data_IF_562328296016
#
_entry.id   IF_562328296016
#
_cell.length_a   1.000
_cell.length_b   1.000
_cell.length_c   1.000
_cell.angle_alpha   90.00
_cell.angle_beta   90.00
_cell.angle_gamma   90.00
#
_symmetry.space_group_name_H-M   'P 1'
#
loop_
_entity.id
_entity.type
_entity.pdbx_description
1 polymer ?
#
# COMPACT_ATOMS: atom_id res chain seq x y z
N UNK A 1 -1.08 -11.43 21.60
CA UNK A 1 -1.76 -10.23 20.99
C UNK A 1 -2.30 -9.61 22.29
N UNK A 2 -1.25 -8.54 22.29
CA UNK A 2 -1.43 -7.19 23.02
C UNK A 2 -1.96 -6.23 21.84
N UNK A 3 -2.22 -5.16 22.31
CA UNK A 3 -2.76 -3.80 21.67
C UNK A 3 -2.04 -2.87 21.56
N UNK A 4 -1.43 -2.15 20.95
CA UNK A 4 -0.62 -0.51 20.98
C UNK A 4 -2.10 0.28 21.00
N UNK A 5 -1.77 1.46 21.29
CA UNK A 5 -1.98 2.95 20.42
C UNK A 5 -1.27 4.06 21.21
N UNK A 6 -0.33 4.82 19.81
CA UNK A 6 0.36 5.80 19.30
C UNK A 6 -0.49 6.91 20.24
N UNK A 7 -1.54 7.46 19.69
CA UNK A 7 -2.63 8.10 20.15
C UNK A 7 -2.49 9.37 18.96
N UNK A 8 -2.02 10.37 19.23
CA UNK A 8 -1.74 11.70 18.82
C UNK A 8 -0.60 12.24 18.63
N UNK A 9 -0.05 12.86 17.83
CA UNK A 9 1.71 12.99 17.55
C UNK A 9 2.38 12.72 16.97
N UNK A 10 3.47 12.04 17.42
CA UNK A 10 4.57 11.39 16.54
C UNK A 10 4.38 9.98 17.65
N UNK A 11 4.51 8.87 17.22
CA UNK A 11 4.91 7.83 18.14
C UNK A 11 5.78 6.59 17.65
N UNK A 12 5.92 6.48 18.72
CA UNK A 12 6.84 5.07 18.52
C UNK A 12 6.92 3.84 19.29
N UNK A 13 5.95 3.02 18.46
CA UNK A 13 5.43 1.32 19.07
C UNK A 13 6.17 0.27 18.76
N UNK A 14 6.26 -0.88 19.39
CA UNK A 14 6.93 -1.92 19.40
C UNK A 14 6.39 -2.50 19.75
N UNK A 15 5.83 -3.83 19.13
CA UNK A 15 4.83 -4.59 19.36
C UNK A 15 5.69 -5.81 20.07
N UNK A 16 6.62 -6.58 19.45
CA UNK A 16 7.78 -7.58 20.42
C UNK A 16 7.42 -8.61 20.03
N UNK A 17 7.48 -9.41 20.45
CA UNK A 17 7.09 -11.21 20.26
C UNK A 17 5.30 -11.58 20.73
N UNK A 18 4.89 -12.64 19.33
CA UNK A 18 3.63 -12.56 19.56
C UNK A 18 3.25 -11.68 18.64
N UNK A 19 2.31 -12.34 18.36
CA UNK A 19 0.73 -11.60 17.10
C UNK A 19 0.20 -10.34 17.89
N UNK A 20 0.27 -8.68 17.45
CA UNK A 20 -0.08 -7.84 17.88
C UNK A 20 -0.78 -7.20 17.00
N UNK A 21 -1.35 -6.19 17.64
CA UNK A 21 -2.53 -5.65 17.02
C UNK A 21 -2.00 -3.67 17.45
N UNK A 22 -1.37 -2.94 16.51
CA UNK A 22 -0.51 -1.67 16.38
C UNK A 22 -1.42 -0.60 16.02
N UNK A 23 -1.89 0.34 16.64
CA UNK A 23 -2.32 1.66 15.72
C UNK A 23 -1.12 2.74 16.04
N UNK A 24 -1.08 3.85 15.24
CA UNK A 24 -0.16 4.72 15.44
C UNK A 24 -1.13 5.79 15.85
N UNK A 25 -2.14 6.07 15.41
CA UNK A 25 -3.56 7.01 15.64
C UNK A 25 -3.88 8.08 14.70
N UNK A 26 -4.54 9.27 15.27
CA UNK A 26 -4.69 10.05 14.47
C UNK A 26 -4.09 11.07 15.50
N UNK A 27 -4.03 12.66 14.42
CA UNK A 27 -4.16 14.19 14.58
C UNK A 27 -5.23 14.67 13.98
N UNK A 28 -5.81 15.17 15.03
CA UNK A 28 -6.85 16.45 14.44
C UNK A 28 -6.17 17.39 13.99
N UNK A 29 -4.82 17.71 14.38
CA UNK A 29 -4.08 19.25 13.90
C UNK A 29 -2.91 19.08 13.53
N UNK A 30 -2.10 18.17 13.32
CA UNK A 30 -0.89 18.08 12.62
C UNK A 30 -0.32 16.27 12.30
N UNK A 31 -0.09 16.29 11.19
CA UNK A 31 0.36 15.47 10.84
C UNK A 31 1.47 14.34 11.25
N UNK A 32 0.88 13.75 12.27
CA UNK A 32 1.64 12.08 12.84
C UNK A 32 2.87 11.62 12.22
N UNK A 33 3.31 11.61 12.70
CA UNK A 33 5.11 10.71 11.69
C UNK A 33 5.16 9.23 13.00
N UNK A 34 4.41 8.21 12.60
CA UNK A 34 4.31 7.22 13.70
C UNK A 34 5.72 6.01 13.04
N UNK A 35 6.33 5.58 14.21
CA UNK A 35 7.18 4.52 13.48
C UNK A 35 6.69 3.49 14.17
N UNK A 36 6.23 2.33 13.90
CA UNK A 36 5.21 1.41 14.07
C UNK A 36 6.18 0.13 13.68
N UNK A 37 6.29 -0.70 14.47
CA UNK A 37 6.95 -2.06 14.32
C UNK A 37 6.56 -3.51 15.37
N UNK A 38 5.78 -4.57 14.24
CA UNK A 38 5.38 -5.79 14.73
C UNK A 38 6.59 -6.30 15.03
N UNK A 39 7.64 -6.45 14.51
CA UNK A 39 8.74 -7.38 15.32
C UNK A 39 8.67 -8.96 14.92
N UNK A 40 8.23 -9.25 16.09
CA UNK A 40 8.37 -11.22 15.52
C UNK A 40 6.57 -11.61 16.28
N UNK A 41 5.48 -12.49 15.25
CA UNK A 41 4.79 -12.55 14.81
C UNK A 41 3.91 -11.93 14.16
N UNK A 42 2.58 -12.40 14.21
CA UNK A 42 1.29 -12.15 12.30
C UNK A 42 0.97 -11.01 13.23
N UNK A 43 1.23 -9.63 13.08
CA UNK A 43 0.71 -8.63 13.36
C UNK A 43 -0.18 -7.80 12.87
N UNK A 44 -1.00 -7.21 13.37
CA UNK A 44 -1.47 -6.07 12.42
C UNK A 44 -1.33 -4.83 12.79
N UNK A 45 -0.83 -3.79 11.81
CA UNK A 45 -0.17 -2.59 12.05
C UNK A 45 -1.14 -1.57 11.11
N UNK A 46 -1.57 -0.18 11.87
CA UNK A 46 -2.75 0.37 11.39
C UNK A 46 -1.90 1.95 11.37
N UNK A 47 -1.12 2.50 10.57
CA UNK A 47 -0.88 3.76 10.97
C UNK A 47 -1.82 5.22 11.09
N UNK A 48 -2.44 5.21 10.24
CA UNK A 48 -4.04 5.69 10.77
C UNK A 48 -4.20 7.12 9.96
N UNK A 49 -3.49 8.45 10.60
CA UNK A 49 -2.95 9.59 9.99
C UNK A 49 -1.74 10.51 9.70
N UNK A 50 -1.63 10.55 8.45
CA UNK A 50 0.02 11.34 8.55
C UNK A 50 0.74 10.56 7.92
N UNK A 51 2.01 10.55 8.01
CA UNK A 51 2.76 10.09 7.55
C UNK A 51 4.01 9.01 8.20
N UNK A 52 3.41 8.07 8.11
CA UNK A 52 3.69 7.00 8.82
C UNK A 52 4.65 5.75 8.42
N UNK A 53 5.60 5.29 8.79
CA UNK A 53 6.37 4.39 8.76
C UNK A 53 6.40 2.78 9.48
N UNK A 54 5.42 1.90 8.43
CA UNK A 54 5.67 0.47 9.35
C UNK A 54 6.30 -0.31 9.01
N UNK A 55 6.74 -1.26 10.36
CA UNK A 55 7.43 -2.58 9.75
C UNK A 55 6.71 -3.73 10.32
N UNK A 56 6.44 -4.66 9.51
CA UNK A 56 6.23 -6.10 10.07
C UNK A 56 6.78 -7.02 10.67
N UNK A 57 8.62 -6.75 10.32
CA UNK A 57 9.77 -8.03 10.28
C UNK A 57 9.21 -9.06 10.33
N UNK A 58 9.57 -10.03 11.34
CA UNK A 58 9.12 -11.15 11.13
C UNK A 58 7.55 -11.88 11.19
N UNK A 59 6.95 -12.39 10.37
CA UNK A 59 5.62 -13.27 10.67
C UNK A 59 4.75 -12.57 9.35
N UNK A 60 3.47 -13.20 9.19
CA UNK A 60 2.40 -12.98 7.73
C UNK A 60 2.15 -11.97 8.74
N UNK A 61 2.00 -10.27 8.19
CA UNK A 61 1.36 -9.14 8.46
C UNK A 61 0.71 -8.72 7.87
N UNK A 62 -0.39 -8.03 8.66
CA UNK A 62 -1.05 -6.97 8.01
C UNK A 62 -0.55 -5.82 7.91
N UNK A 63 -0.35 -4.50 7.39
CA UNK A 63 -0.04 -3.54 6.94
C UNK A 63 -1.08 -2.50 6.73
N UNK A 64 -1.57 -1.46 7.08
CA UNK A 64 -2.44 -0.23 6.39
C UNK A 64 -1.81 0.84 6.59
N UNK A 65 -1.30 1.57 5.79
CA UNK A 65 -0.68 3.15 6.10
C UNK A 65 -1.68 4.07 6.44
N UNK A 66 -2.77 4.22 5.32
CA UNK A 66 -4.11 5.02 6.31
C UNK A 66 -4.56 6.37 5.29
N UNK A 67 -3.93 7.54 5.82
CA UNK A 67 -4.18 8.59 5.02
C UNK A 67 -2.67 9.57 4.51
N UNK A 68 -2.66 9.92 4.25
CA UNK A 68 -1.19 10.55 3.43
C UNK A 68 0.10 9.21 3.33
N UNK A 69 0.72 10.32 2.49
CA UNK A 69 2.38 8.93 2.04
C UNK A 69 2.64 7.93 2.80
N UNK A 70 2.84 6.80 3.10
CA UNK A 70 3.11 5.99 4.28
C UNK A 70 4.25 4.54 3.37
N UNK A 71 4.97 4.47 4.35
CA UNK A 71 6.25 3.69 3.80
C UNK A 71 5.53 2.31 4.96
N UNK A 72 5.30 1.11 4.07
CA UNK A 72 5.42 -0.09 4.46
C UNK A 72 5.88 -0.82 4.22
N UNK A 73 7.14 -1.41 5.05
CA UNK A 73 7.70 -2.91 4.94
C UNK A 73 6.72 -4.19 5.62
N UNK A 74 6.85 -4.85 4.81
CA UNK A 74 6.32 -6.09 5.38
C UNK A 74 6.98 -7.32 6.05
N UNK A 75 8.25 -7.66 5.58
CA UNK A 75 9.61 -8.11 6.14
C UNK A 75 9.93 -9.75 5.88
N UNK A 76 9.66 -10.34 6.58
CA UNK A 76 9.98 -11.87 6.26
C UNK A 76 8.34 -12.48 6.86
N UNK A 77 7.78 -12.75 5.58
CA UNK A 77 7.00 -13.66 5.99
C UNK A 77 5.63 -13.41 4.85
N UNK A 78 4.57 -13.65 5.03
CA UNK A 78 3.44 -13.46 3.66
C UNK A 78 2.54 -12.47 4.49
N UNK A 79 3.03 -11.45 3.62
CA UNK A 79 2.08 -9.81 4.50
C UNK A 79 0.99 -9.41 3.64
N UNK A 80 0.31 -8.38 3.85
CA UNK A 80 -0.50 -7.58 2.86
C UNK A 80 -0.56 -5.89 3.45
N UNK A 81 -0.32 -6.08 2.29
CA UNK A 81 0.38 -4.18 2.75
C UNK A 81 -0.84 -3.49 1.61
N UNK A 82 -1.50 -2.65 1.98
CA UNK A 82 -2.35 -1.67 1.93
C UNK A 82 -2.13 -0.32 2.22
N UNK A 83 -1.75 0.62 0.93
CA UNK A 83 -1.57 1.65 1.51
C UNK A 83 -2.66 2.80 2.14
N UNK A 84 -3.73 2.86 1.26
CA UNK A 84 -5.05 3.69 2.14
C UNK A 84 -6.35 2.77 2.33
N UNK A 85 -7.11 3.74 3.55
CA UNK A 85 -7.63 2.65 4.25
C UNK A 85 -8.82 3.85 4.47
N UNK A 86 -9.20 5.39 4.41
CA UNK A 86 -10.25 6.12 4.23
C UNK A 86 -10.38 7.00 3.06
N UNK A 87 -11.44 7.32 2.93
CA UNK A 87 -11.83 8.11 1.55
C UNK A 87 -11.36 9.44 1.71
N UNK A 88 -10.77 9.82 2.94
CA UNK A 88 -10.54 11.45 3.14
C UNK A 88 -9.16 11.97 2.44
N UNK A 89 -8.67 11.02 1.26
CA UNK A 89 -7.13 11.35 0.56
C UNK A 89 -6.77 12.69 0.44
N UNK A 90 -5.67 13.05 1.20
CA UNK A 90 -4.85 13.82 1.28
C UNK A 90 -4.56 14.40 -0.10
N UNK A 91 -4.26 15.17 -0.61
CA UNK A 91 -3.71 15.42 -2.10
C UNK A 91 -2.08 15.06 -2.19
N UNK A 92 -2.06 14.61 -2.97
CA UNK A 92 -0.43 13.55 -3.41
C UNK A 92 -0.34 12.69 -2.02
N UNK A 93 -1.32 11.55 -2.29
CA UNK A 93 -1.12 10.85 -1.25
C UNK A 93 -0.19 9.19 -1.78
N UNK A 94 1.68 9.39 -1.91
CA UNK A 94 1.92 8.31 -2.47
C UNK A 94 2.49 7.12 -1.24
N UNK A 95 2.03 5.89 -1.22
CA UNK A 95 2.74 5.08 -0.45
C UNK A 95 3.87 4.29 -0.98
N UNK A 96 4.68 3.71 -0.36
CA UNK A 96 5.98 3.06 -0.51
C UNK A 96 5.50 1.91 -0.03
N UNK A 97 5.30 0.47 -0.75
CA UNK A 97 5.08 -0.84 -0.10
C UNK A 97 6.60 -1.59 -0.89
N UNK A 98 6.58 -2.07 0.04
CA UNK A 98 8.10 -3.21 -0.11
C UNK A 98 7.25 -4.36 1.00
N UNK A 99 7.27 -5.80 -0.19
CA UNK A 99 6.52 -6.99 0.73
C UNK A 99 7.69 -7.53 1.38
N UNK A 100 9.15 -7.91 0.76
CA UNK A 100 10.43 -8.04 1.12
C UNK A 100 10.38 -9.96 0.87
N UNK A 101 10.39 -11.03 1.97
CA UNK A 101 10.83 -12.40 1.37
C UNK A 101 9.06 -12.88 2.00
N UNK A 102 8.28 -13.60 1.07
CA UNK A 102 7.49 -14.71 1.22
C UNK A 102 6.92 -14.23 -0.11
N UNK A 103 5.39 -14.55 -0.12
CA UNK A 103 4.07 -14.23 -1.13
C UNK A 103 3.32 -13.18 -0.33
N UNK A 104 3.62 -12.38 -0.46
CA UNK A 104 3.34 -11.03 -0.25
C UNK A 104 1.86 -10.94 -1.28
N UNK A 105 0.93 -9.93 -0.78
CA UNK A 105 -0.41 -9.56 -1.52
C UNK A 105 -0.24 -7.97 -1.08
N UNK A 106 -0.21 -6.76 -2.45
CA UNK A 106 -0.16 -6.06 -2.36
C UNK A 106 -1.44 -5.44 -2.84
N UNK A 107 -2.46 -4.55 -2.16
CA UNK A 107 -3.70 -4.23 -2.26
C UNK A 107 -3.30 -2.49 -2.68
N UNK A 108 -3.43 -2.51 -3.86
CA UNK A 108 -3.56 -1.07 -4.58
C UNK A 108 -5.35 -0.28 -4.57
N UNK A 109 -5.80 0.08 -3.70
CA UNK A 109 -6.88 0.08 -2.96
C UNK A 109 -7.53 -0.58 -1.72
N UNK A 110 -8.77 -0.16 -1.50
CA UNK A 110 -9.36 -1.15 -0.08
C UNK A 110 -10.14 -1.62 -0.81
N UNK A 111 -10.86 -2.60 0.07
CA UNK A 111 -11.46 -3.84 -0.51
C UNK A 111 -13.26 -3.69 -0.36
N UNK A 112 -13.30 -1.95 -0.34
CA UNK A 112 -14.47 -1.22 -0.51
C UNK A 112 -14.68 -0.83 -1.98
N UNK A 113 -13.88 -0.93 -2.23
CA UNK A 113 -13.14 -0.17 -3.89
C UNK A 113 -12.46 1.34 -3.60
N UNK A 114 -12.35 1.74 -2.41
CA UNK A 114 -11.72 2.81 -2.53
C UNK A 114 -10.31 3.02 -3.19
N UNK A 115 -10.18 3.19 -4.30
CA UNK A 115 -8.97 3.49 -4.59
C UNK A 115 -8.03 4.88 -4.22
N UNK A 116 -7.28 5.50 -4.58
CA UNK A 116 -6.24 6.83 -4.71
C UNK A 116 -7.40 7.38 -5.21
N UNK A 117 -8.53 7.70 -4.93
CA UNK A 117 -10.01 8.06 -5.74
C UNK A 117 -9.51 10.48 -5.39
N UNK A 118 -9.44 10.20 -7.12
CA UNK A 118 -10.02 11.55 -7.66
C UNK A 118 -11.11 11.96 -7.40
N UNK A 119 -11.12 13.17 -6.86
CA UNK A 119 -12.41 14.12 -6.78
C UNK A 119 -12.42 15.48 -7.87
N UNK A 120 -10.97 15.47 -8.10
CA UNK A 120 -10.79 16.38 -8.45
C UNK A 120 -10.32 16.63 -10.04
N UNK A 121 -10.88 18.03 -10.85
CA UNK A 121 -9.86 18.27 -12.39
C UNK A 121 -8.65 18.84 -12.29
N UNK A 122 -7.87 18.49 -11.65
CA UNK A 122 -6.23 18.64 -11.15
C UNK A 122 -5.49 17.47 -11.37
N UNK A 123 -5.57 16.19 -11.42
CA UNK A 123 -5.07 14.95 -11.64
C UNK A 123 -4.02 14.91 -10.22
N UNK A 124 -4.65 14.66 -9.15
CA UNK A 124 -3.85 14.51 -8.27
C UNK A 124 -2.75 13.41 -8.59
N UNK A 125 -1.87 12.91 -7.63
CA UNK A 125 -0.55 11.83 -7.76
C UNK A 125 -0.57 10.73 -6.93
N UNK A 126 -1.80 10.61 -6.76
CA UNK A 126 -2.01 9.29 -5.97
C UNK A 126 -1.93 8.14 -5.82
N UNK A 127 -0.97 7.38 -5.59
CA UNK A 127 -0.35 5.97 -5.77
C UNK A 127 -0.02 5.27 -5.21
N UNK A 128 -0.04 3.94 -5.24
CA UNK A 128 0.80 3.00 -4.37
C UNK A 128 1.98 2.35 -5.19
N UNK A 129 3.23 2.74 -4.71
CA UNK A 129 4.24 2.54 -5.64
C UNK A 129 4.98 1.02 -4.87
N UNK A 130 5.04 -0.06 -5.84
CA UNK A 130 5.75 -1.13 -5.12
C UNK A 130 7.23 -1.46 -5.56
N UNK A 131 7.59 -1.84 -4.50
CA UNK A 131 9.64 -1.37 -4.73
C UNK A 131 9.73 -3.07 -5.16
N UNK A 132 9.45 -4.00 -4.60
CA UNK A 132 10.01 -5.75 -5.05
C UNK A 132 9.21 -6.48 -5.06
N UNK A 133 8.38 -6.36 -5.93
CA UNK A 133 7.16 -7.23 -6.70
C UNK A 133 7.63 -8.41 -7.61
N UNK A 134 8.02 -9.51 -6.90
CA UNK A 134 8.37 -10.92 -7.82
C UNK A 134 6.81 -11.50 -8.43
N UNK A 135 6.78 -11.81 -9.49
CA UNK A 135 5.34 -12.37 -10.40
C UNK A 135 6.16 -13.73 -10.34
N UNK A 136 6.50 -14.56 -9.59
CA UNK A 136 6.69 -15.84 -9.27
C UNK A 136 5.98 -16.35 -7.84
N UNK A 137 6.45 -14.90 -6.89
CA UNK A 137 5.60 -15.19 -5.70
C UNK A 137 4.07 -14.04 -5.21
N UNK A 138 4.66 -12.91 -5.51
CA UNK A 138 3.62 -11.85 -5.16
C UNK A 138 2.09 -12.03 -5.51
N UNK A 139 1.38 -11.23 -5.36
CA UNK A 139 0.32 -10.94 -5.76
C UNK A 139 -0.20 -9.45 -5.80
N UNK A 140 -1.03 -8.74 -6.69
CA UNK A 140 -1.31 -7.81 -7.04
C UNK A 140 -2.99 -7.82 -6.61
N UNK A 141 -3.39 -7.26 -5.60
CA UNK A 141 -5.12 -7.45 -5.31
C UNK A 141 -5.70 -6.07 -6.25
N UNK A 142 -6.70 -6.00 -6.69
CA UNK A 142 -7.24 -5.15 -7.67
C UNK A 142 -8.37 -5.22 -7.90
N UNK A 143 -9.24 -4.24 -7.57
CA UNK A 143 -10.86 -4.41 -7.49
C UNK A 143 -11.68 -4.61 -8.95
N UNK A 144 -12.37 -5.53 -9.54
CA UNK A 144 -13.17 -5.25 -10.66
C UNK A 144 -12.76 -6.52 -11.80
N UNK A 145 -12.61 -5.72 -12.93
CA UNK A 145 -12.29 -6.89 -14.12
C UNK A 145 -10.86 -6.47 -14.72
N UNK A 146 -10.30 -7.19 -15.49
CA UNK A 146 -8.92 -7.11 -16.17
C UNK A 146 -9.19 -5.94 -17.30
N UNK A 147 -10.65 -5.79 -17.50
CA UNK A 147 -11.23 -4.93 -18.88
C UNK A 147 -10.73 -2.94 -18.62
N UNK A 148 -10.63 -3.18 -16.96
CA UNK A 148 -10.88 -1.30 -16.33
C UNK A 148 -9.53 -0.94 -16.02
N UNK A 149 -8.22 -1.97 -16.40
CA UNK A 149 -7.10 -1.33 -15.89
C UNK A 149 -6.08 -1.61 -17.41
N UNK A 150 -5.36 -0.42 -17.57
CA UNK A 150 -3.90 -0.76 -18.39
C UNK A 150 -2.73 -0.44 -17.83
N UNK A 151 -2.32 -0.70 -18.57
CA UNK A 151 -0.48 -0.52 -18.26
C UNK A 151 0.70 0.21 -19.08
N UNK A 152 0.79 1.41 -18.60
CA UNK A 152 2.02 1.83 -19.26
C UNK A 152 3.64 1.40 -19.15
N UNK A 153 4.38 1.76 -19.47
CA UNK A 153 5.80 1.22 -18.90
C UNK A 153 6.60 2.53 -19.46
N UNK A 154 7.38 2.90 -17.94
CA UNK A 154 8.42 4.36 -18.52
C UNK A 154 9.73 3.28 -17.65
N UNK A 155 10.86 3.90 -18.58
CA UNK A 155 12.07 3.84 -17.79
C UNK A 155 12.73 5.05 -17.66
N UNK A 156 12.78 5.21 -16.60
CA UNK A 156 14.03 6.72 -15.87
C UNK A 156 15.31 5.68 -15.68
N UNK A 157 16.38 6.45 -15.63
CA UNK A 157 17.52 5.94 -14.69
C UNK A 157 18.06 4.24 -14.41
N UNK A 158 17.50 3.61 -15.61
CA UNK A 158 17.64 2.36 -15.49
C UNK A 158 16.45 1.39 -14.76
N UNK A 159 15.85 2.31 -14.23
CA UNK A 159 14.78 1.39 -13.73
C UNK A 159 13.13 1.19 -14.75
N UNK A 160 12.54 0.35 -14.84
CA UNK A 160 11.41 0.29 -15.97
C UNK A 160 10.04 0.05 -14.63
N UNK A 161 9.62 1.35 -14.77
CA UNK A 161 8.04 1.49 -14.02
C UNK A 161 7.26 0.50 -15.06
N UNK A 162 6.15 -0.11 -14.08
CA UNK A 162 4.92 -0.96 -14.84
C UNK A 162 3.98 0.49 -13.94
N UNK A 163 3.40 1.34 -14.75
CA UNK A 163 2.17 2.59 -14.11
C UNK A 163 0.73 1.31 -14.55
N UNK A 164 -0.19 1.57 -13.89
CA UNK A 164 -0.84 0.58 -13.53
C UNK A 164 -2.45 1.81 -13.52
N UNK A 165 -2.84 2.03 -14.56
CA UNK A 165 -3.97 2.93 -14.62
C UNK A 165 -5.40 2.54 -14.86
N UNK A 166 -6.52 2.78 -13.77
CA UNK A 166 -7.88 2.53 -13.30
C UNK A 166 -8.79 3.41 -14.69
N UNK A 167 -9.68 2.82 -15.13
CA UNK A 167 -10.84 3.06 -16.36
C UNK A 167 -12.19 2.79 -15.43
N UNK A 168 -13.21 3.80 -14.85
CA UNK A 168 -14.34 3.24 -14.34
C UNK A 168 -15.57 3.07 -15.84
N UNK A 169 -15.23 3.40 -16.63
CA UNK A 169 -15.56 3.39 -18.01
C UNK A 169 -16.75 4.03 -18.15
N UNK A 170 -16.86 5.53 -17.45
CA UNK A 170 -18.25 6.39 -17.58
C UNK A 170 -17.35 8.15 -17.08
N UNK A 171 -16.91 7.88 -18.74
CA UNK A 171 -16.26 9.62 -18.42
C UNK A 171 -15.27 10.19 -17.44
N UNK A 172 -14.61 9.64 -16.99
CA UNK A 172 -13.27 9.51 -16.15
C UNK A 172 -12.10 9.48 -17.14
N UNK A 173 -11.10 10.60 -16.79
CA UNK A 173 -9.77 10.22 -16.87
C UNK A 173 -9.04 8.74 -16.50
N UNK A 174 -8.32 8.09 -17.39
CA UNK A 174 -7.87 7.42 -16.75
C UNK A 174 -6.84 7.63 -15.55
N UNK A 175 -6.55 6.66 -14.38
CA UNK A 175 -6.04 6.87 -13.02
C UNK A 175 -5.25 6.55 -12.56
N UNK A 176 -4.16 6.73 -12.45
CA UNK A 176 -2.76 5.83 -12.11
C UNK A 176 -3.09 5.67 -10.79
N UNK A 177 -2.90 4.05 -10.46
CA UNK A 177 -3.30 3.93 -9.17
C UNK A 177 -2.34 3.40 -8.50
N UNK A 178 -1.42 2.78 -9.21
CA UNK A 178 -0.07 2.14 -8.37
C UNK A 178 1.88 2.32 -9.60
N UNK A 179 2.63 1.84 -9.40
CA UNK A 179 3.70 2.36 -10.01
C UNK A 179 4.38 0.48 -9.20
N UNK A 180 4.69 -0.84 -9.98
CA UNK A 180 5.47 -1.56 -9.89
C UNK A 180 6.61 -1.51 -10.52
N UNK A 181 7.98 -0.84 -9.95
CA UNK A 181 9.22 -0.50 -10.08
C UNK A 181 9.79 -1.89 -9.90
N UNK A 182 10.89 -1.82 -11.01
CA UNK A 182 12.51 -2.42 -11.23
C UNK A 182 11.57 -3.94 -12.30
N UNK A 183 10.76 -3.69 -12.64
CA UNK A 183 10.06 -4.90 -13.02
C UNK A 183 10.34 -5.69 -14.72
N UNK A 184 10.15 -6.18 -15.63
CA UNK A 184 10.10 -6.52 -17.14
C UNK A 184 9.16 -5.86 -17.38
N UNK A 185 9.72 -5.65 -18.88
CA UNK A 185 8.49 -4.61 -19.55
C UNK A 185 7.76 -5.57 -20.40
N UNK A 186 7.36 -6.51 -20.02
CA UNK A 186 6.56 -7.67 -20.50
C UNK A 186 5.62 -8.16 -19.56
N UNK A 187 5.54 -7.23 -18.39
CA UNK A 187 4.38 -7.61 -17.34
C UNK A 187 3.43 -7.34 -17.64
N UNK A 188 2.27 -8.65 -17.32
CA UNK A 188 0.96 -7.94 -18.04
C UNK A 188 0.14 -8.18 -16.75
N UNK A 189 -1.02 -7.37 -16.84
CA UNK A 189 -2.15 -8.15 -15.43
C UNK A 189 -2.90 -9.12 -15.60
N UNK A 190 -2.28 -10.37 -15.85
CA UNK A 190 -2.84 -11.63 -15.49
C UNK A 190 -3.34 -11.99 -14.29
N UNK A 191 -3.61 -13.45 -14.40
CA UNK A 191 -4.30 -13.95 -12.85
C UNK A 191 -3.48 -14.62 -12.59
N UNK A 192 -2.11 -15.06 -12.85
CA UNK A 192 -0.78 -15.42 -12.45
C UNK A 192 -0.88 -15.00 -11.02
N UNK A 193 -0.69 -13.29 -11.13
CA UNK A 193 -0.35 -12.30 -9.86
C UNK A 193 -1.42 -11.14 -9.64
N UNK A 194 -2.38 -11.34 -10.54
CA UNK A 194 -3.25 -10.66 -10.37
C UNK A 194 -4.67 -11.24 -9.86
N UNK A 195 -5.08 -10.84 -8.61
CA UNK A 195 -6.10 -11.15 -8.07
C UNK A 195 -7.34 -9.92 -7.70
N UNK A 196 -8.10 -10.47 -8.38
CA UNK A 196 -9.36 -9.31 -8.99
C UNK A 196 -10.78 -10.21 -8.03
N UNK A 197 -11.18 -8.75 -7.01
CA UNK A 197 -12.16 -8.93 -6.01
C UNK A 197 -13.74 -7.82 -6.06
#
# INVERSE_FOLDING_TARGET
>A
MISFNGGAGNDTVLGGSGNDNIIGGSSSNSFGSDLLRGQGGNDTITGGTGFDTLNGEDGSDRLVGGDNSDILNGGAGNDTLIGVSTANLGIFDQDTLTGGTGNDTFVLGNASGVFYYENSEFGDFSFGSISDFNTSRDTLQLKGSTSQYSLEFSTFGGITNAEIFYDPGVSGVEELIGIVKNVSSNLCLTATYVSYV
#
